data_IF_224597707283
#
_entry.id   IF_224597707283
#
_cell.length_a   1.000
_cell.length_b   1.000
_cell.length_c   1.000
_cell.angle_alpha   90.00
_cell.angle_beta   90.00
_cell.angle_gamma   90.00
#
_symmetry.space_group_name_H-M   'P 1'
#
loop_
_entity.id
_entity.type
_entity.pdbx_description
1 polymer ?
#
# COMPACT_ATOMS: atom_id res chain seq x y z
N UNK A 1 1.27 -33.11 25.68
CA UNK A 1 2.10 -33.09 25.86
C UNK A 1 3.09 -33.23 24.44
N UNK A 2 3.40 -32.63 23.30
CA UNK A 2 4.24 -32.97 22.43
C UNK A 2 4.11 -32.07 21.64
N UNK A 3 4.73 -30.91 21.79
CA UNK A 3 5.30 -29.45 20.35
C UNK A 3 6.21 -30.12 19.64
N UNK A 4 5.49 -30.26 18.61
CA UNK A 4 6.19 -30.66 17.14
C UNK A 4 7.19 -29.08 17.18
N UNK A 5 8.01 -29.16 17.08
CA UNK A 5 9.40 -28.30 16.49
C UNK A 5 9.27 -28.57 15.32
N UNK A 6 8.95 -28.34 14.47
CA UNK A 6 9.41 -28.51 12.92
C UNK A 6 10.07 -27.00 13.05
N UNK A 7 11.69 -27.94 12.99
CA UNK A 7 13.23 -27.27 13.03
C UNK A 7 13.22 -26.84 11.45
N UNK A 8 13.03 -25.72 10.96
CA UNK A 8 13.43 -25.19 9.94
C UNK A 8 14.44 -25.32 9.80
N UNK A 9 14.95 -26.53 8.60
CA UNK A 9 16.44 -26.49 7.86
C UNK A 9 16.82 -25.16 7.50
N UNK A 10 17.65 -24.07 8.09
CA UNK A 10 18.45 -22.86 7.21
C UNK A 10 19.32 -23.18 6.30
N UNK A 11 19.16 -23.09 5.66
CA UNK A 11 19.93 -22.88 4.33
C UNK A 11 21.28 -22.30 4.54
N UNK A 12 22.45 -23.22 4.34
CA UNK A 12 23.55 -22.84 4.91
C UNK A 12 24.16 -21.99 3.94
N UNK A 13 23.79 -20.83 3.07
CA UNK A 13 24.73 -19.63 2.61
C UNK A 13 23.31 -18.78 2.31
N UNK A 14 23.09 -17.86 3.20
CA UNK A 14 22.01 -16.60 2.97
C UNK A 14 23.11 -15.25 2.88
N UNK A 15 23.00 -15.23 1.91
CA UNK A 15 23.44 -13.97 0.95
C UNK A 15 23.61 -12.51 2.11
N UNK A 16 24.53 -11.92 2.07
CA UNK A 16 24.49 -10.85 3.32
C UNK A 16 24.05 -9.63 3.09
N UNK A 17 23.39 -9.21 3.11
CA UNK A 17 23.10 -7.22 2.35
C UNK A 17 23.60 -6.00 3.26
N UNK A 18 24.53 -5.32 3.23
CA UNK A 18 24.63 -4.43 4.02
C UNK A 18 23.14 -3.04 3.90
N UNK A 19 22.42 -3.02 4.81
CA UNK A 19 21.75 -1.54 4.92
C UNK A 19 22.54 -0.77 5.40
N UNK A 20 21.88 0.89 4.52
CA UNK A 20 21.87 2.00 5.32
C UNK A 20 20.95 2.17 6.14
N UNK A 21 21.12 3.11 7.15
CA UNK A 21 20.45 3.94 7.97
C UNK A 21 18.95 4.57 7.37
N UNK A 22 19.57 5.55 5.86
CA UNK A 22 18.47 5.84 4.97
C UNK A 22 17.26 5.21 4.10
N UNK A 23 17.46 4.09 4.70
CA UNK A 23 16.67 3.02 4.03
C UNK A 23 15.31 2.64 5.08
N UNK A 24 15.36 3.85 5.90
CA UNK A 24 14.23 3.74 7.18
C UNK A 24 12.69 3.72 6.62
N UNK A 25 12.65 4.27 6.00
CA UNK A 25 11.30 4.31 5.36
C UNK A 25 10.90 3.16 4.31
N UNK A 26 12.03 2.49 3.17
CA UNK A 26 11.67 1.85 2.05
C UNK A 26 10.65 0.77 2.41
N UNK A 27 11.05 0.05 3.35
CA UNK A 27 10.04 -1.16 3.48
C UNK A 27 11.26 -2.34 3.19
N UNK A 28 13.06 -1.96 2.66
CA UNK A 28 13.70 -3.04 2.20
C UNK A 28 14.26 -4.21 2.89
N UNK A 29 14.22 -3.43 4.58
CA UNK A 29 14.88 -4.31 5.53
C UNK A 29 14.18 -5.63 5.72
N UNK A 30 12.19 -4.82 5.44
CA UNK A 30 11.67 -6.29 5.70
C UNK A 30 11.99 -7.15 4.98
N UNK A 31 11.38 -6.66 3.53
CA UNK A 31 11.27 -7.29 2.27
C UNK A 31 12.28 -8.75 2.10
N UNK A 32 13.81 -7.78 2.32
CA UNK A 32 14.80 -8.89 1.86
C UNK A 32 14.79 -10.13 3.33
N UNK A 33 14.82 -9.31 4.43
CA UNK A 33 14.40 -10.53 5.79
C UNK A 33 13.36 -11.47 5.31
N UNK A 34 12.06 -11.39 4.80
CA UNK A 34 11.47 -12.12 4.10
C UNK A 34 11.76 -13.23 3.30
N UNK A 35 12.41 -12.16 2.61
CA UNK A 35 13.32 -13.29 1.05
C UNK A 35 14.25 -14.13 1.28
N UNK A 36 14.57 -14.01 2.45
CA UNK A 36 15.80 -14.95 3.47
C UNK A 36 16.95 -14.22 2.86
N UNK A 37 17.11 -12.94 3.26
CA UNK A 37 18.33 -12.86 2.94
C UNK A 37 19.26 -12.28 4.72
N UNK A 38 20.03 -11.77 4.91
CA UNK A 38 20.79 -11.83 5.90
C UNK A 38 20.88 -10.52 6.25
N UNK A 39 20.46 -9.27 6.71
CA UNK A 39 20.60 -8.20 6.93
C UNK A 39 21.45 -7.42 7.93
N UNK A 40 22.90 -6.75 7.89
CA UNK A 40 23.30 -6.33 8.59
C UNK A 40 23.31 -4.68 8.20
N UNK A 41 24.23 -4.14 9.81
CA UNK A 41 24.43 -2.34 9.60
C UNK A 41 25.65 -2.31 10.08
N UNK A 42 26.01 -1.46 9.27
CA UNK A 42 27.43 -0.97 9.51
C UNK A 42 28.16 -0.71 10.72
N UNK A 43 26.89 -0.10 11.98
CA UNK A 43 27.76 0.31 13.45
C UNK A 43 26.42 -0.12 14.37
N UNK A 44 26.77 -0.43 15.84
CA UNK A 44 25.90 -0.47 16.55
C UNK A 44 24.97 0.32 16.90
N UNK A 45 25.00 1.95 16.41
CA UNK A 45 23.97 2.67 16.47
C UNK A 45 23.21 2.87 15.39
N UNK A 46 23.63 2.32 14.01
CA UNK A 46 22.76 2.05 12.85
C UNK A 46 21.83 1.21 13.20
N UNK A 47 22.22 -0.57 14.71
CA UNK A 47 21.56 -1.48 14.74
C UNK A 47 20.09 -1.33 15.76
N UNK A 48 20.47 -0.21 16.52
CA UNK A 48 19.84 0.09 17.31
C UNK A 48 18.56 0.71 16.86
N UNK A 49 18.90 1.66 16.02
CA UNK A 49 17.86 2.86 15.06
C UNK A 49 16.90 1.55 13.87
N UNK A 50 17.23 0.30 13.72
CA UNK A 50 17.02 -0.22 12.68
C UNK A 50 15.62 -0.94 13.53
N UNK A 51 16.45 -1.93 14.74
CA UNK A 51 15.29 -2.28 15.24
C UNK A 51 14.33 -1.67 16.04
N UNK A 52 14.54 0.00 16.02
CA UNK A 52 13.53 0.91 16.95
C UNK A 52 12.74 1.14 16.06
N UNK A 53 13.28 1.18 14.73
CA UNK A 53 11.95 1.33 13.27
C UNK A 53 11.35 0.20 13.18
N UNK A 54 11.86 -0.90 12.68
CA UNK A 54 11.25 -2.42 13.19
C UNK A 54 10.18 -2.39 13.79
N UNK A 55 10.56 -2.31 15.10
CA UNK A 55 8.95 -2.33 16.01
C UNK A 55 8.40 -1.00 16.03
N UNK A 56 8.50 0.18 15.43
CA UNK A 56 7.82 1.01 14.90
C UNK A 56 6.84 0.70 13.62
N UNK A 57 7.52 -0.05 13.00
CA UNK A 57 6.49 -0.10 11.92
C UNK A 57 5.71 -1.83 12.10
N UNK A 58 6.27 -2.51 12.42
CA UNK A 58 4.99 -3.43 13.24
C UNK A 58 3.99 -3.32 14.07
N UNK A 59 4.40 -2.36 14.57
CA UNK A 59 3.65 -1.97 15.81
C UNK A 59 1.88 -1.29 14.72
N UNK A 60 2.62 -0.17 13.89
CA UNK A 60 1.90 0.02 12.61
C UNK A 60 0.90 -0.42 11.89
N UNK A 61 1.25 -1.90 11.70
CA UNK A 61 1.05 -2.53 11.08
C UNK A 61 -0.12 -3.30 11.62
N UNK A 62 0.38 -3.95 12.68
CA UNK A 62 -0.30 -4.75 13.71
C UNK A 62 -1.80 -3.89 14.12
N UNK A 63 -1.75 -2.77 14.24
CA UNK A 63 -3.14 -1.99 14.60
C UNK A 63 -4.28 -2.26 13.31
N UNK A 64 -4.04 -3.46 12.20
CA UNK A 64 -5.12 -3.93 11.35
C UNK A 64 -5.31 -3.32 10.29
N UNK A 65 -4.58 -1.89 9.98
CA UNK A 65 -4.94 -0.67 9.14
C UNK A 65 -3.44 -0.82 8.11
N UNK A 66 -3.69 -1.31 7.29
CA UNK A 66 -2.51 -1.63 6.32
C UNK A 66 -2.27 -0.32 5.53
N UNK A 67 -1.10 0.81 6.10
CA UNK A 67 -1.27 2.22 5.77
C UNK A 67 -0.93 1.78 4.26
N UNK A 68 -1.75 2.40 3.35
CA UNK A 68 -1.21 2.97 1.57
C UNK A 68 0.25 3.11 1.18
N UNK A 69 0.87 2.33 0.98
CA UNK A 69 2.03 2.66 0.77
C UNK A 69 2.23 3.56 -0.47
N UNK A 70 3.15 4.49 -0.53
CA UNK A 70 3.40 5.51 -1.62
C UNK A 70 3.08 6.81 -1.20
N UNK A 71 3.72 7.59 -2.36
CA UNK A 71 3.67 9.06 -2.31
C UNK A 71 2.62 9.68 -1.80
N UNK A 72 1.38 10.65 -0.71
CA UNK A 72 0.61 11.05 -0.92
C UNK A 72 0.78 12.43 -0.93
N UNK A 73 -0.36 12.93 -2.19
CA UNK A 73 0.19 14.27 -3.51
C UNK A 73 -0.58 15.32 -2.53
N UNK A 74 0.58 16.80 -2.91
CA UNK A 74 0.07 17.35 -2.10
C UNK A 74 -0.88 18.66 -2.79
N UNK A 75 -0.79 18.82 -4.18
CA UNK A 75 -1.61 19.53 -4.95
C UNK A 75 -3.22 19.23 -5.03
N UNK A 76 -4.17 19.84 -4.78
CA UNK A 76 -5.61 19.75 -4.63
C UNK A 76 -6.25 18.58 -5.72
N UNK A 77 -5.90 18.82 -7.32
CA UNK A 77 -6.05 18.19 -8.19
C UNK A 77 -5.73 16.49 -8.23
N UNK A 78 -4.48 16.44 -8.08
CA UNK A 78 -3.99 15.15 -7.87
C UNK A 78 -4.57 14.59 -6.52
N UNK A 79 -4.95 15.15 -5.59
CA UNK A 79 -5.71 14.56 -4.45
C UNK A 79 -6.43 14.43 -4.94
N UNK A 80 -7.69 14.29 -5.56
CA UNK A 80 -8.80 14.57 -6.14
C UNK A 80 -8.76 13.13 -6.77
N UNK A 81 -7.84 12.90 -7.81
CA UNK A 81 -7.51 11.95 -8.58
C UNK A 81 -6.82 10.46 -7.77
N UNK A 82 -6.19 10.96 -6.63
CA UNK A 82 -5.45 9.77 -5.98
C UNK A 82 -6.77 8.91 -5.37
N UNK A 83 -7.98 9.65 -5.21
CA UNK A 83 -9.11 9.28 -4.15
C UNK A 83 -10.13 8.69 -5.33
N UNK A 84 -10.56 9.33 -6.06
CA UNK A 84 -11.13 8.37 -7.69
C UNK A 84 -9.90 6.92 -7.70
N UNK A 85 -9.03 7.01 -7.52
CA UNK A 85 -8.29 6.10 -7.74
C UNK A 85 -7.91 4.84 -6.45
N UNK A 86 -8.87 5.49 -5.49
CA UNK A 86 -8.74 3.84 -4.57
C UNK A 86 -10.22 3.60 -4.48
N UNK A 87 -11.01 4.20 -6.04
CA UNK A 87 -12.24 3.09 -5.80
C UNK A 87 -11.92 1.72 -7.05
N UNK A 88 -13.16 0.66 -6.83
CA UNK A 88 -12.49 -0.40 -7.55
C UNK A 88 -12.38 -0.41 -9.10
N UNK A 89 -11.49 -0.82 -9.33
CA UNK A 89 -11.20 -1.06 -10.90
C UNK A 89 -11.69 0.26 -11.35
N UNK A 90 -10.76 0.99 -10.95
CA UNK A 90 -10.50 2.96 -11.54
C UNK A 90 -8.74 3.28 -11.37
N UNK A 91 -8.44 3.19 -12.26
CA UNK A 91 -7.06 3.39 -12.50
C UNK A 91 -6.76 5.04 -12.94
N UNK A 92 -5.51 5.45 -13.12
CA UNK A 92 -5.09 7.01 -13.48
C UNK A 92 -6.14 7.80 -14.42
N UNK A 93 -6.31 7.03 -15.71
CA UNK A 93 -6.98 7.48 -17.09
C UNK A 93 -8.59 7.63 -16.59
N UNK A 94 -9.45 6.44 -16.06
CA UNK A 94 -10.86 6.67 -15.80
C UNK A 94 -11.11 7.75 -14.27
N UNK A 95 -9.86 7.71 -13.52
CA UNK A 95 -10.27 8.84 -12.55
C UNK A 95 -10.14 10.17 -13.30
N UNK A 96 -9.52 10.10 -14.18
CA UNK A 96 -9.40 11.43 -15.04
C UNK A 96 -10.74 11.82 -15.81
N UNK A 97 -11.02 10.48 -16.42
CA UNK A 97 -12.84 10.94 -17.07
C UNK A 97 -13.89 11.22 -16.18
N UNK A 98 -13.61 10.61 -14.67
CA UNK A 98 -14.88 11.01 -14.12
C UNK A 98 -14.85 12.11 -13.65
N UNK A 99 -13.61 12.70 -13.11
CA UNK A 99 -13.65 14.27 -12.44
C UNK A 99 -13.78 15.01 -13.82
N UNK A 100 -13.25 14.55 -14.86
CA UNK A 100 -13.57 15.66 -16.02
C UNK A 100 -14.80 16.04 -16.70
N UNK A 101 -15.76 14.59 -16.03
CA UNK A 101 -17.91 14.49 -16.08
C UNK A 101 -18.29 14.86 -15.31
N UNK A 102 -18.26 14.57 -14.30
CA UNK A 102 -18.63 14.73 -13.05
C UNK A 102 -17.99 16.31 -12.38
N UNK A 103 -17.26 16.95 -12.66
CA UNK A 103 -16.44 18.34 -12.55
C UNK A 103 -16.00 18.26 -10.49
N UNK A 104 -16.19 17.32 -10.07
CA UNK A 104 -15.97 17.23 -8.53
C UNK A 104 -15.77 15.87 -7.95
N UNK A 105 -15.18 15.61 -7.13
CA UNK A 105 -15.20 13.93 -6.01
C UNK A 105 -16.77 13.85 -5.32
N UNK A 106 -17.56 14.75 -4.99
CA UNK A 106 -18.29 14.84 -4.34
C UNK A 106 -19.70 14.14 -5.12
N UNK A 107 -19.20 14.59 -6.49
CA UNK A 107 -20.34 14.52 -7.70
C UNK A 107 -20.29 13.00 -7.94
N UNK A 108 -18.85 12.55 -8.11
CA UNK A 108 -18.87 11.12 -8.72
C UNK A 108 -19.27 9.80 -7.57
N UNK A 109 -18.85 10.34 -6.10
CA UNK A 109 -19.35 9.59 -5.06
C UNK A 109 -21.10 9.37 -4.73
N UNK A 110 -21.97 10.46 -5.30
CA UNK A 110 -23.59 10.78 -5.14
C UNK A 110 -24.01 10.53 -6.97
N UNK A 111 -23.31 10.06 -7.77
CA UNK A 111 -23.66 9.72 -8.78
C UNK A 111 -24.49 8.75 -8.64
N UNK A 112 -25.93 8.84 -9.50
CA UNK A 112 -26.47 7.38 -9.57
C UNK A 112 -25.69 6.10 -10.69
N UNK A 113 -26.41 4.92 -10.62
CA UNK A 113 -26.25 4.45 -11.51
C UNK A 113 -26.11 4.61 -12.90
N UNK A 114 -27.34 4.81 -13.70
CA UNK A 114 -27.11 5.56 -15.09
C UNK A 114 -26.56 6.57 -14.65
N UNK A 115 -25.86 7.39 -14.66
CA UNK A 115 -24.88 8.46 -14.94
C UNK A 115 -23.56 8.25 -14.92
N UNK A 116 -23.41 7.12 -13.71
CA UNK A 116 -21.87 6.36 -14.15
C UNK A 116 -21.52 5.62 -15.15
N UNK A 117 -22.59 5.18 -15.97
CA UNK A 117 -22.40 4.37 -17.01
C UNK A 117 -22.61 4.77 -18.38
N UNK A 118 -22.51 6.38 -18.27
CA UNK A 118 -22.28 6.68 -19.37
C UNK A 118 -20.96 7.63 -19.76
N UNK A 119 -20.17 7.32 -18.55
CA UNK A 119 -18.48 7.35 -18.41
C UNK A 119 -18.15 6.41 -19.20
N UNK A 120 -17.29 6.78 -20.81
CA UNK A 120 -16.31 5.95 -21.38
C UNK A 120 -15.69 5.04 -20.98
N UNK A 121 -15.78 3.68 -20.50
CA UNK A 121 -14.66 2.31 -19.72
C UNK A 121 -15.39 2.49 -18.58
N UNK A 122 -16.69 2.65 -18.10
CA UNK A 122 -17.74 2.14 -17.01
C UNK A 122 -18.38 1.63 -17.59
N UNK A 123 -18.37 0.35 -16.95
CA UNK A 123 -19.61 -0.80 -17.31
C UNK A 123 -20.21 -1.10 -16.20
N UNK A 124 -21.45 -2.34 -15.82
CA UNK A 124 -22.42 -2.35 -14.74
C UNK A 124 -21.68 -3.04 -13.78
N UNK A 125 -20.39 -4.16 -14.18
CA UNK A 125 -19.81 -4.24 -12.80
C UNK A 125 -18.78 -3.35 -12.13
N UNK A 126 -18.54 -2.68 -12.78
CA UNK A 126 -17.35 -1.30 -12.23
C UNK A 126 -18.76 -0.54 -11.43
N UNK A 127 -19.43 -0.15 -11.97
CA UNK A 127 -20.59 0.00 -11.02
C UNK A 127 -21.03 -0.21 -9.56
N UNK A 128 -21.64 -1.50 -9.83
CA UNK A 128 -21.77 -2.64 -8.87
C UNK A 128 -20.83 -2.28 -7.74
N UNK A 129 -19.04 -2.39 -7.94
CA UNK A 129 -18.14 -2.97 -7.55
C UNK A 129 -17.96 -1.63 -6.45
N UNK A 130 -18.07 -0.15 -7.50
CA UNK A 130 -18.12 1.31 -6.60
C UNK A 130 -19.38 1.69 -5.46
N UNK A 131 -20.27 0.88 -5.97
CA UNK A 131 -21.58 1.32 -5.20
C UNK A 131 -21.46 0.71 -3.80
N UNK A 132 -21.21 -0.29 -4.05
CA UNK A 132 -20.84 -1.49 -2.75
C UNK A 132 -19.72 -0.93 -2.00
N UNK A 133 -18.79 -0.37 -2.29
CA UNK A 133 -17.54 0.56 -1.29
C UNK A 133 -18.59 1.79 -0.67
N UNK A 134 -19.49 2.73 -1.17
CA UNK A 134 -20.03 3.61 -0.52
C UNK A 134 -21.35 3.70 -0.02
N UNK A 135 -22.04 2.23 0.24
CA UNK A 135 -22.90 1.67 0.60
C UNK A 135 -22.21 1.42 2.56
#
# INVERSE_FOLDING_TARGET
>A
MANNHHSLQIPEKRLKISVDYREKTSGIVELLNRSGFIVHSKSLKHTCQLMRWMGQQFVKLSDGISPRSGHRPKRQLSKQLYVLQGLPNVGPTLSKKLLGHFKSVRNVMTANEKKLLQVAGIGPKKVKAIQKVLE
#
